data_IF_008897572515
#
_entry.id   IF_008897572515
#
_cell.length_a   1.000
_cell.length_b   1.000
_cell.length_c   1.000
_cell.angle_alpha   90.00
_cell.angle_beta   90.00
_cell.angle_gamma   90.00
#
_symmetry.space_group_name_H-M   'P 1'
#
loop_
_entity.id
_entity.type
_entity.pdbx_description
1 polymer ?
#
# COMPACT_ATOMS: atom_id res chain seq x y z
N UNK A 1 32.67 -0.59 -11.45
CA UNK A 1 31.88 -1.33 -12.29
C UNK A 1 31.43 -0.97 -13.46
N UNK A 2 31.92 -0.86 -14.53
CA UNK A 2 31.04 0.31 -15.46
C UNK A 2 30.70 -0.87 -16.81
N UNK A 3 29.57 -1.22 -16.54
CA UNK A 3 29.16 -2.20 -17.72
C UNK A 3 28.02 -1.71 -18.41
N UNK A 4 27.87 -0.87 -20.30
CA UNK A 4 26.89 -0.41 -20.90
C UNK A 4 25.59 -1.12 -20.81
N UNK A 5 25.73 -3.14 -20.32
CA UNK A 5 24.76 -4.06 -20.55
C UNK A 5 24.04 -3.68 -19.32
N UNK A 6 24.31 -3.12 -18.04
CA UNK A 6 23.35 -3.19 -16.86
C UNK A 6 21.76 -3.19 -17.50
N UNK A 7 21.65 -2.24 -18.32
CA UNK A 7 19.87 -1.44 -18.33
C UNK A 7 19.14 -2.79 -18.75
N UNK A 8 20.55 -3.58 -19.66
CA UNK A 8 19.51 -4.82 -20.68
C UNK A 8 19.48 -6.28 -19.93
N UNK A 9 20.43 -6.42 -18.41
CA UNK A 9 19.93 -7.22 -17.61
C UNK A 9 19.37 -7.06 -16.84
N UNK A 10 18.74 -5.63 -16.14
CA UNK A 10 17.79 -5.19 -15.40
C UNK A 10 16.87 -4.30 -15.98
N UNK A 11 15.91 -4.57 -16.76
CA UNK A 11 14.80 -3.45 -17.17
C UNK A 11 14.29 -2.42 -16.90
N UNK A 12 14.28 -3.17 -14.85
CA UNK A 12 13.86 -1.79 -13.80
C UNK A 12 15.11 -0.35 -14.27
N UNK A 13 15.96 -0.36 -15.26
CA UNK A 13 16.47 0.58 -15.36
C UNK A 13 16.52 1.42 -16.67
N UNK A 14 15.16 1.11 -17.20
CA UNK A 14 15.07 2.07 -18.40
C UNK A 14 14.44 3.54 -18.15
N UNK A 15 15.13 4.08 -19.29
CA UNK A 15 15.27 5.52 -18.94
C UNK A 15 13.83 6.39 -18.30
N UNK A 16 14.54 7.41 -17.31
CA UNK A 16 14.07 8.53 -16.02
C UNK A 16 13.91 8.08 -14.90
N UNK A 17 13.32 8.33 -14.02
CA UNK A 17 13.10 8.28 -12.85
C UNK A 17 11.99 7.11 -12.67
N UNK A 18 12.44 6.25 -11.66
CA UNK A 18 11.70 4.94 -11.36
C UNK A 18 9.89 5.47 -11.11
N UNK A 19 9.79 6.78 -9.86
CA UNK A 19 8.21 7.16 -9.81
C UNK A 19 7.69 7.84 -10.84
N UNK A 20 8.29 8.13 -11.57
CA UNK A 20 7.71 8.69 -13.36
C UNK A 20 7.12 7.75 -14.19
N UNK A 21 7.30 6.40 -14.12
CA UNK A 21 6.64 5.45 -14.97
C UNK A 21 6.12 4.74 -14.74
N UNK A 22 5.17 4.70 -15.71
CA UNK A 22 3.49 4.59 -15.26
C UNK A 22 3.30 3.31 -14.86
N UNK A 23 2.60 2.85 -13.67
CA UNK A 23 2.21 1.73 -13.28
C UNK A 23 0.63 1.22 -13.23
N UNK A 24 0.13 0.81 -14.15
CA UNK A 24 -1.22 0.33 -14.13
C UNK A 24 -1.44 -1.16 -14.14
N UNK A 25 -2.90 -1.61 -13.78
CA UNK A 25 -2.90 -2.85 -13.31
C UNK A 25 -3.75 -3.03 -15.05
N UNK A 26 -2.76 -4.43 -15.32
CA UNK A 26 -3.93 -5.23 -16.60
C UNK A 26 -5.17 -5.75 -16.07
N UNK A 27 -6.27 -6.14 -16.72
CA UNK A 27 -7.36 -6.08 -16.65
C UNK A 27 -7.53 -7.51 -15.52
N UNK A 28 -6.85 -8.41 -15.83
CA UNK A 28 -6.12 -9.92 -14.76
C UNK A 28 -6.17 -9.36 -13.54
N UNK A 29 -4.53 -8.57 -13.43
CA UNK A 29 -4.64 -8.02 -12.18
C UNK A 29 -5.20 -6.96 -11.18
N UNK A 30 -6.53 -6.33 -12.06
CA UNK A 30 -7.28 -5.87 -11.35
C UNK A 30 -8.26 -6.87 -10.53
N UNK A 31 -8.76 -7.86 -11.75
CA UNK A 31 -9.72 -8.69 -10.96
C UNK A 31 -9.41 -8.73 -9.98
N UNK A 32 -7.88 -9.40 -9.80
CA UNK A 32 -7.24 -10.33 -8.13
C UNK A 32 -7.55 -9.53 -7.60
N UNK A 33 -7.00 -7.94 -7.54
CA UNK A 33 -7.35 -6.91 -6.75
C UNK A 33 -8.58 -6.66 -6.32
N UNK A 34 -9.55 -6.86 -7.32
CA UNK A 34 -10.47 -6.70 -6.88
C UNK A 34 -11.31 -8.13 -6.05
N UNK A 35 -10.63 -8.84 -6.25
CA UNK A 35 -11.51 -10.22 -5.98
C UNK A 35 -10.56 -9.92 -4.37
N UNK A 36 -8.93 -9.63 -4.12
CA UNK A 36 -8.43 -9.81 -2.41
C UNK A 36 -8.33 -8.58 -2.30
N UNK A 37 -8.96 -7.38 -2.06
CA UNK A 37 -8.69 -5.27 -1.64
C UNK A 37 -8.53 -5.59 -0.74
N UNK A 38 -8.50 -6.27 0.77
CA UNK A 38 -8.10 -6.09 1.90
C UNK A 38 -6.70 -6.63 1.85
N UNK A 39 -6.39 -7.63 1.71
CA UNK A 39 -5.09 -7.97 1.31
C UNK A 39 -3.98 -7.17 0.50
N UNK A 40 -4.81 -6.56 -0.89
CA UNK A 40 -3.96 -5.62 -1.36
C UNK A 40 -3.76 -4.54 -0.28
N UNK A 41 -4.65 -4.12 0.38
CA UNK A 41 -4.35 -2.60 1.35
C UNK A 41 -2.98 -3.11 2.42
N UNK A 42 -3.44 -4.53 2.87
CA UNK A 42 -2.62 -4.99 3.74
C UNK A 42 -1.43 -4.96 2.87
N UNK A 43 -0.72 -5.26 1.92
CA UNK A 43 0.33 -5.58 1.07
C UNK A 43 0.66 -4.28 1.16
N UNK A 44 0.39 -2.97 0.65
CA UNK A 44 0.76 -1.89 0.53
C UNK A 44 0.84 -0.96 1.69
N UNK A 45 0.29 -1.19 3.04
CA UNK A 45 0.61 -0.78 4.22
C UNK A 45 2.08 -1.45 4.81
N UNK A 46 2.01 -2.68 4.25
CA UNK A 46 3.36 -3.29 4.72
C UNK A 46 4.51 -2.96 3.96
N UNK A 47 4.42 -2.63 2.57
CA UNK A 47 5.27 -2.25 1.84
C UNK A 47 6.33 -0.55 2.16
N UNK A 48 4.81 0.44 2.21
CA UNK A 48 5.06 1.75 2.08
C UNK A 48 4.38 2.78 3.27
N UNK A 49 3.53 1.92 4.02
CA UNK A 49 2.74 2.27 5.27
C UNK A 49 3.19 2.19 6.09
N UNK A 50 2.57 2.63 7.33
CA UNK A 50 2.66 2.49 8.97
C UNK A 50 1.62 2.20 9.61
N UNK A 51 0.76 2.14 10.72
CA UNK A 51 0.61 1.81 11.95
C UNK A 51 1.27 2.92 13.01
N UNK A 52 0.49 3.56 13.86
CA UNK A 52 1.42 4.82 14.88
C UNK A 52 0.13 4.93 15.78
N UNK A 53 0.40 4.59 16.51
CA UNK A 53 -0.51 4.48 18.16
C UNK A 53 -0.25 6.16 18.62
N UNK A 54 -0.82 7.33 18.29
CA UNK A 54 -0.59 8.41 18.66
C UNK A 54 -1.03 9.07 19.90
N UNK A 55 -0.60 9.64 20.92
CA UNK A 55 -1.10 10.51 21.76
C UNK A 55 -2.18 11.63 21.68
N UNK A 56 -3.26 11.87 22.13
CA UNK A 56 -4.17 13.22 21.32
C UNK A 56 -4.13 13.76 22.80
N UNK A 57 -3.72 14.38 23.67
CA UNK A 57 -4.09 14.88 24.96
C UNK A 57 -4.80 13.93 25.89
N UNK A 58 -3.94 12.86 26.13
CA UNK A 58 -4.05 11.58 26.93
C UNK A 58 -4.48 10.72 26.47
N UNK A 59 -5.26 10.46 25.08
CA UNK A 59 -6.07 9.66 24.82
C UNK A 59 -5.60 9.11 23.80
N UNK A 60 -4.99 7.98 23.78
CA UNK A 60 -4.75 7.07 22.92
C UNK A 60 -5.19 6.93 20.97
N UNK A 61 -4.87 7.14 20.05
CA UNK A 61 -5.27 7.05 18.98
C UNK A 61 -4.46 6.06 17.61
N UNK A 62 -5.26 5.21 17.10
CA UNK A 62 -4.61 4.70 16.05
C UNK A 62 -4.25 5.40 14.93
N UNK A 63 -3.53 5.29 13.95
CA UNK A 63 -3.50 6.46 12.95
C UNK A 63 -2.41 5.53 11.64
N UNK A 64 -3.08 5.49 10.53
CA UNK A 64 -2.30 4.48 9.32
C UNK A 64 -1.76 5.64 8.20
N UNK A 65 -0.69 5.72 7.91
CA UNK A 65 -0.07 6.48 6.80
C UNK A 65 0.09 5.71 5.60
N UNK A 66 0.41 5.91 4.60
CA UNK A 66 1.01 5.36 3.54
C UNK A 66 1.97 6.71 2.61
N UNK A 67 3.03 6.00 2.48
CA UNK A 67 4.12 7.32 2.04
C UNK A 67 4.47 7.13 0.16
N UNK A 68 4.43 7.15 -0.73
CA UNK A 68 4.47 6.71 -1.64
C UNK A 68 4.72 8.19 -2.59
N UNK A 69 6.07 8.26 -3.83
CA UNK A 69 6.09 9.37 -4.55
C UNK A 69 5.57 8.94 -6.30
N UNK A 70 5.10 7.82 -6.75
CA UNK A 70 3.89 7.27 -7.59
C UNK A 70 2.74 7.61 -7.01
N UNK A 71 2.02 9.05 -7.87
CA UNK A 71 0.72 9.10 -8.20
C UNK A 71 0.11 7.78 -8.49
N UNK A 72 0.40 6.84 -9.54
CA UNK A 72 -0.07 5.66 -9.80
C UNK A 72 -0.65 4.69 -8.59
N UNK A 73 0.76 4.57 -7.89
CA UNK A 73 0.62 3.82 -6.76
C UNK A 73 -0.13 3.85 -5.51
N UNK A 74 -0.41 5.28 -5.33
CA UNK A 74 -1.31 6.34 -4.65
C UNK A 74 -2.77 5.80 -4.92
N UNK A 75 -2.81 6.35 -5.89
CA UNK A 75 -4.35 6.07 -7.15
C UNK A 75 -4.68 4.18 -6.99
N UNK A 76 -4.14 3.38 -6.84
CA UNK A 76 -4.75 1.93 -6.75
C UNK A 76 -5.00 1.61 -4.91
N UNK A 77 -4.02 2.47 -4.10
CA UNK A 77 -4.30 2.75 -2.38
C UNK A 77 -5.34 3.00 -2.31
N UNK A 78 -5.95 4.38 -2.55
CA UNK A 78 -7.29 5.32 -2.56
C UNK A 78 -7.98 4.74 -2.97
N UNK A 79 -8.00 3.76 -4.24
CA UNK A 79 -9.19 3.35 -5.01
C UNK A 79 -9.22 2.19 -4.17
N UNK A 80 -8.72 1.10 -3.78
CA UNK A 80 -8.70 0.06 -2.62
C UNK A 80 -9.05 0.70 -1.27
N UNK A 81 -8.98 1.48 -0.97
CA UNK A 81 -9.55 2.22 0.57
C UNK A 81 -11.42 2.78 0.05
N UNK A 82 -11.70 3.71 -1.17
CA UNK A 82 -12.33 3.98 -1.63
C UNK A 82 -13.87 2.54 -1.62
N UNK A 83 -12.84 1.39 -2.20
CA UNK A 83 -13.88 0.17 -2.54
C UNK A 83 -14.45 -0.27 -1.40
N UNK A 84 -13.44 -0.33 -0.26
CA UNK A 84 -13.73 -0.85 1.18
C UNK A 84 -14.42 0.52 1.94
N UNK A 85 -15.08 1.31 1.45
CA UNK A 85 -15.46 2.25 2.40
C UNK A 85 -14.89 3.14 2.87
N UNK A 86 -13.26 3.02 3.25
CA UNK A 86 -12.72 3.81 4.23
C UNK A 86 -12.12 5.16 3.66
N UNK A 87 -11.86 5.74 4.88
CA UNK A 87 -11.75 7.33 4.64
C UNK A 87 -10.93 7.45 4.80
N UNK A 88 -10.20 8.37 3.74
CA UNK A 88 -8.38 8.79 4.07
C UNK A 88 -8.89 10.24 3.81
N UNK A 89 -7.23 10.53 3.84
CA UNK A 89 -7.00 12.34 3.46
C UNK A 89 -5.50 12.43 2.93
N UNK A 90 -5.59 13.34 1.87
CA UNK A 90 -3.86 13.31 1.69
C UNK A 90 -3.80 14.95 2.28
N UNK A 91 -2.74 14.26 3.35
CA UNK A 91 -2.46 15.01 4.00
C UNK A 91 -0.57 16.08 3.46
N UNK A 92 -0.38 15.26 2.68
CA UNK A 92 0.69 15.73 1.58
C UNK A 92 0.60 15.73 0.55
N UNK A 93 1.77 15.97 -0.83
CA UNK A 93 1.87 15.52 -1.72
C UNK A 93 1.74 13.74 -1.65
N UNK A 94 2.53 13.64 -0.56
CA UNK A 94 3.19 12.13 -0.96
C UNK A 94 2.47 10.97 -0.11
N UNK A 95 1.85 11.56 0.93
CA UNK A 95 1.39 11.11 1.59
C UNK A 95 -0.23 10.77 2.46
N UNK A 96 -1.01 9.76 2.28
CA UNK A 96 -2.22 9.13 2.59
C UNK A 96 -2.44 8.61 3.75
N UNK A 97 -3.18 9.70 4.61
CA UNK A 97 -3.48 8.96 5.80
C UNK A 97 -4.70 8.71 6.35
N UNK A 98 -5.36 7.99 7.35
CA UNK A 98 -6.19 7.48 7.61
C UNK A 98 -6.43 7.75 9.13
N UNK A 99 -7.04 8.57 9.89
CA UNK A 99 -7.59 9.15 11.05
C UNK A 99 -8.35 8.38 11.82
N UNK A 100 -9.81 8.20 10.90
CA UNK A 100 -11.36 8.17 12.01
C UNK A 100 -11.36 7.34 12.26
N UNK A 101 -11.77 7.60 13.66
CA UNK A 101 -11.41 5.94 14.67
C UNK A 101 -12.95 4.61 14.05
N UNK A 102 -14.05 4.73 13.16
CA UNK A 102 -14.40 3.52 12.25
C UNK A 102 -13.27 3.08 11.38
N UNK A 103 -12.31 4.13 10.52
CA UNK A 103 -12.17 3.62 9.33
C UNK A 103 -10.58 2.70 9.97
N UNK A 104 -9.86 3.23 11.20
CA UNK A 104 -8.71 2.79 11.68
C UNK A 104 -9.31 1.42 12.64
N UNK A 105 -10.07 1.33 13.10
CA UNK A 105 -10.73 0.08 13.53
C UNK A 105 -11.28 -0.91 12.49
N UNK A 106 -11.32 -0.55 11.34
CA UNK A 106 -11.86 -1.47 10.00
C UNK A 106 -10.71 -2.08 9.40
N UNK A 107 -9.12 -0.80 9.47
CA UNK A 107 -8.12 -1.42 9.09
C UNK A 107 -7.62 -2.41 9.91
N UNK A 108 -7.98 -2.60 11.27
CA UNK A 108 -7.44 -2.97 12.33
C UNK A 108 -7.63 -4.55 12.60
N UNK A 109 -9.13 -4.59 11.67
CA UNK A 109 -9.85 -6.35 11.62
C UNK A 109 -8.68 -6.95 10.46
N UNK A 110 -8.20 -6.75 9.55
CA UNK A 110 -7.05 -7.57 8.37
C UNK A 110 -5.93 -7.24 8.28
N UNK A 111 -5.14 -6.19 8.62
CA UNK A 111 -4.07 -5.35 8.99
C UNK A 111 -3.93 -5.64 10.14
N UNK A 112 -4.44 -5.42 11.47
CA UNK A 112 -3.77 -4.90 12.39
C UNK A 112 -2.30 -4.55 12.77
N UNK A 113 -2.26 -5.24 14.52
CA UNK A 113 -0.59 -4.72 14.85
C UNK A 113 0.16 -5.69 13.77
N UNK A 114 1.62 -5.29 13.33
CA UNK A 114 2.59 -6.27 12.82
C UNK A 114 3.24 -7.20 13.40
N UNK A 115 2.28 -7.61 14.27
CA UNK A 115 2.60 -8.77 15.46
C UNK A 115 2.44 -10.28 15.07
N UNK A 116 1.54 -10.51 13.91
CA UNK A 116 1.15 -11.81 13.79
C UNK A 116 1.50 -11.69 12.38
N UNK A 117 2.45 -12.84 11.72
CA UNK A 117 2.72 -13.37 10.41
C UNK A 117 1.26 -13.37 9.84
N UNK A 118 1.01 -13.02 8.81
CA UNK A 118 -0.64 -13.24 7.81
C UNK A 118 -0.94 -14.44 7.57
N UNK A 119 -1.27 -15.10 7.47
CA UNK A 119 -1.53 -16.65 7.51
C UNK A 119 -2.09 -16.69 5.42
N UNK A 120 -1.45 -16.82 5.19
CA UNK A 120 -1.40 -16.93 3.26
C UNK A 120 -2.42 -18.44 3.62
N UNK A 121 -3.31 -18.43 3.82
CA UNK A 121 -3.93 -19.83 3.97
C UNK A 121 -4.48 -19.96 2.24
N UNK A 122 -3.22 -21.00 1.82
CA UNK A 122 -4.08 -21.53 0.24
C UNK A 122 -3.30 -20.78 -0.69
N UNK A 123 -2.01 -20.21 -0.52
CA UNK A 123 -1.12 -19.63 -2.00
C UNK A 123 0.32 -20.13 -1.32
N UNK A 124 -0.28 -21.20 -2.28
CA UNK A 124 1.76 -22.08 -2.56
C UNK A 124 2.21 -21.23 -3.49
N UNK A 125 3.13 -20.98 -2.71
CA UNK A 125 4.36 -20.37 -3.73
C UNK A 125 5.62 -21.51 -3.31
N UNK A 126 5.41 -22.43 -5.02
CA UNK A 126 6.76 -23.01 -5.01
C UNK A 126 7.82 -22.32 -5.45
N UNK A 127 8.86 -22.61 -4.43
CA UNK A 127 10.23 -21.62 -4.59
C UNK A 127 11.08 -22.34 -6.07
#
# INVERSE_FOLDING_TARGET
MYSKHWPCRFPQHGAGKKHKRRIALEPWQQALVDQATEEFVLGLIHSDGCRVIANDRGVASVRYHFSNRSEDIIGLFTAALDKLGIHWTRSTKYIVSIYRKADTARLDEFIGPKTRAVPLEGVHYAA
#
